data_IF_523881108216
#
_entry.id   IF_523881108216
#
_cell.length_a   1.000
_cell.length_b   1.000
_cell.length_c   1.000
_cell.angle_alpha   90.00
_cell.angle_beta   90.00
_cell.angle_gamma   90.00
#
_symmetry.space_group_name_H-M   'P 1'
#
loop_
_entity.id
_entity.type
_entity.pdbx_description
1 polymer ?
#
# COMPACT_ATOMS: atom_id res chain seq x y z
N UNK A 1 -49.63 37.89 -1.30
CA UNK A 1 -49.08 36.47 -0.24
C UNK A 1 -47.65 36.40 -0.41
N UNK A 2 -47.17 36.93 0.00
CA UNK A 2 -45.66 37.15 0.64
C UNK A 2 -44.62 36.10 0.59
N UNK A 3 -43.62 35.87 -0.25
CA UNK A 3 -42.80 35.02 0.00
C UNK A 3 -41.72 35.52 0.71
N UNK A 4 -42.00 35.04 2.21
CA UNK A 4 -40.86 35.24 3.48
C UNK A 4 -39.46 34.24 3.12
N UNK A 5 -38.28 35.09 2.83
CA UNK A 5 -36.75 34.65 2.49
C UNK A 5 -36.49 34.33 3.40
N UNK A 6 -36.71 32.93 4.14
CA UNK A 6 -35.80 32.92 5.24
C UNK A 6 -34.34 32.94 5.68
N UNK A 7 -33.69 33.54 6.06
CA UNK A 7 -32.34 33.38 6.19
C UNK A 7 -31.84 31.93 6.47
N UNK A 8 -31.18 31.60 6.32
CA UNK A 8 -29.92 30.46 6.98
C UNK A 8 -29.41 30.72 7.85
N UNK A 9 -29.75 30.23 9.51
CA UNK A 9 -28.97 30.56 10.25
C UNK A 9 -27.64 29.02 10.06
N UNK A 10 -27.10 29.52 11.37
CA UNK A 10 -25.98 28.28 11.71
C UNK A 10 -26.00 27.03 11.45
N UNK A 11 -27.17 26.53 12.19
CA UNK A 11 -27.86 25.28 12.22
C UNK A 11 -28.72 24.67 10.77
N UNK A 12 -28.74 25.20 9.49
CA UNK A 12 -28.82 24.62 8.66
C UNK A 12 -28.42 24.43 7.61
N UNK A 13 -28.55 22.73 7.31
CA UNK A 13 -27.25 22.28 6.59
C UNK A 13 -27.07 22.55 5.60
N UNK A 14 -25.82 22.73 4.93
CA UNK A 14 -24.96 23.84 3.81
C UNK A 14 -25.62 22.96 2.71
N UNK A 15 -26.07 21.79 2.46
CA UNK A 15 -27.16 21.20 1.37
C UNK A 15 -28.25 21.56 1.85
N UNK A 16 -29.56 22.29 1.02
CA UNK A 16 -30.95 21.68 1.16
C UNK A 16 -30.78 20.22 0.29
N UNK A 17 -31.57 19.50 1.87
CA UNK A 17 -31.95 18.30 1.84
C UNK A 17 -33.84 18.52 0.37
N UNK A 18 -34.10 17.60 -0.56
CA UNK A 18 -34.96 17.64 -1.11
C UNK A 18 -35.47 16.57 -0.22
N UNK A 19 -36.74 17.19 -0.41
CA UNK A 19 -38.02 16.17 0.75
C UNK A 19 -37.82 14.95 -0.04
N UNK A 20 -38.03 15.07 -1.79
CA UNK A 20 -37.91 13.96 -2.95
C UNK A 20 -37.19 12.31 -2.31
N UNK A 21 -35.65 13.19 -1.73
CA UNK A 21 -34.54 11.79 -1.40
C UNK A 21 -35.01 11.29 0.25
N UNK A 22 -35.75 12.16 0.77
CA UNK A 22 -36.53 11.89 1.84
C UNK A 22 -37.13 10.46 2.20
N UNK A 23 -38.32 10.52 0.37
CA UNK A 23 -39.41 9.68 0.24
C UNK A 23 -38.62 8.20 -0.38
N UNK A 24 -37.73 8.65 -1.00
CA UNK A 24 -36.72 7.54 -1.64
C UNK A 24 -36.27 6.20 -0.60
N UNK A 25 -35.83 7.21 0.29
CA UNK A 25 -34.59 6.62 1.29
C UNK A 25 -35.75 5.25 2.00
N UNK A 26 -37.00 5.68 2.17
CA UNK A 26 -38.10 4.88 2.92
C UNK A 26 -38.56 3.58 2.12
N UNK A 27 -37.86 3.05 0.59
CA UNK A 27 -38.04 2.08 0.10
C UNK A 27 -36.63 0.97 0.51
N UNK A 28 -37.37 0.45 1.17
CA UNK A 28 -35.93 -0.89 1.84
C UNK A 28 -35.30 -0.83 0.96
N UNK A 29 -33.76 -1.74 1.55
CA UNK A 29 -32.72 -1.95 0.56
C UNK A 29 -33.33 -3.16 -0.06
N UNK A 30 -33.28 -2.82 -1.96
CA UNK A 30 -34.18 -3.90 -2.64
C UNK A 30 -33.25 -5.19 -2.94
N UNK A 31 -33.31 -6.34 -2.70
CA UNK A 31 -32.03 -7.45 -3.04
C UNK A 31 -31.51 -7.36 -4.30
N UNK A 32 -32.28 -7.30 -5.22
CA UNK A 32 -31.40 -6.96 -6.55
C UNK A 32 -30.14 -5.85 -6.55
N UNK A 33 -30.70 -4.55 -6.01
CA UNK A 33 -29.57 -3.78 -5.64
C UNK A 33 -28.24 -4.41 -4.85
N UNK A 34 -28.55 -4.78 -3.40
CA UNK A 34 -27.75 -6.15 -2.77
C UNK A 34 -27.27 -6.57 -3.76
N UNK A 35 -27.36 -7.80 -4.42
CA UNK A 35 -26.70 -8.62 -5.54
C UNK A 35 -25.99 -7.89 -6.71
N UNK A 36 -26.70 -6.95 -7.14
CA UNK A 36 -25.45 -6.16 -8.05
C UNK A 36 -24.75 -5.83 -7.07
N UNK A 37 -24.17 -4.79 -5.95
CA UNK A 37 -23.30 -4.43 -5.71
C UNK A 37 -22.38 -5.91 -5.32
N UNK A 38 -23.13 -6.47 -4.53
CA UNK A 38 -21.82 -7.39 -4.19
C UNK A 38 -21.33 -8.36 -5.21
N UNK A 39 -21.96 -8.37 -6.28
CA UNK A 39 -21.16 -8.45 -8.06
C UNK A 39 -19.88 -8.11 -8.37
N UNK A 40 -20.71 -6.32 -8.04
CA UNK A 40 -19.44 -5.77 -8.37
C UNK A 40 -18.32 -5.98 -7.46
N UNK A 41 -18.30 -5.79 -6.15
CA UNK A 41 -17.14 -5.90 -5.00
C UNK A 41 -16.36 -7.07 -5.17
N UNK A 42 -17.14 -8.10 -5.51
CA UNK A 42 -16.18 -9.80 -6.05
C UNK A 42 -15.42 -9.25 -7.43
N UNK A 43 -15.95 -8.73 -8.83
CA UNK A 43 -15.64 -8.62 -9.22
C UNK A 43 -14.39 -7.15 -9.12
N UNK A 44 -14.10 -6.78 -8.50
CA UNK A 44 -13.05 -5.75 -8.07
C UNK A 44 -12.46 -6.55 -6.98
N UNK A 45 -12.65 -7.50 -5.92
CA UNK A 45 -11.84 -7.99 -5.13
C UNK A 45 -10.95 -9.32 -5.69
N UNK A 46 -11.36 -10.19 -6.79
CA UNK A 46 -10.40 -11.08 -7.30
C UNK A 46 -9.50 -10.24 -7.73
N UNK A 47 -9.39 -9.44 -8.64
CA UNK A 47 -7.80 -8.79 -9.26
C UNK A 47 -7.29 -8.23 -8.31
N UNK A 48 -8.09 -8.02 -7.08
CA UNK A 48 -6.82 -7.03 -5.73
C UNK A 48 -6.22 -8.31 -4.76
N UNK A 49 -7.08 -9.24 -4.63
CA UNK A 49 -6.23 -10.74 -4.41
C UNK A 49 -5.26 -10.96 -4.78
N UNK A 50 -5.92 -11.43 -6.51
CA UNK A 50 -4.30 -11.62 -7.07
C UNK A 50 -3.17 -10.91 -6.99
N UNK A 51 -3.22 -9.44 -6.95
CA UNK A 51 -2.20 -8.33 -6.95
C UNK A 51 -1.40 -8.86 -5.34
N UNK A 52 -2.01 -8.42 -4.32
CA UNK A 52 -1.58 -8.54 -2.68
C UNK A 52 -0.94 -10.46 -3.46
N UNK A 53 -1.47 -11.26 -3.36
CA UNK A 53 -0.61 -12.47 -3.55
C UNK A 53 0.52 -12.61 -4.47
N UNK A 54 0.89 -11.84 -5.48
CA UNK A 54 1.92 -11.52 -6.08
C UNK A 54 2.64 -10.83 -5.70
N UNK A 55 2.36 -9.77 -4.58
CA UNK A 55 3.49 -8.88 -4.14
C UNK A 55 3.84 -9.88 -2.77
N UNK A 56 2.91 -10.43 -2.50
CA UNK A 56 3.41 -11.25 -1.04
C UNK A 56 4.34 -13.19 -1.67
N UNK A 57 4.26 -13.14 -3.34
CA UNK A 57 5.21 -14.30 -3.62
C UNK A 57 6.69 -13.83 -3.84
N UNK A 58 6.83 -12.12 -3.95
CA UNK A 58 8.23 -11.55 -3.78
C UNK A 58 8.74 -12.10 -2.72
N UNK A 59 8.36 -11.43 -1.51
CA UNK A 59 8.95 -11.65 0.03
C UNK A 59 9.33 -13.44 0.09
N UNK A 60 8.19 -14.33 -0.28
CA UNK A 60 8.68 -16.20 -0.15
C UNK A 60 9.85 -16.16 -0.91
N UNK A 61 9.50 -15.93 -2.53
CA UNK A 61 11.15 -15.97 -3.63
C UNK A 61 11.97 -15.26 -2.56
N UNK A 62 12.47 -14.20 -2.64
CA UNK A 62 13.41 -13.83 -1.64
C UNK A 62 13.98 -14.51 -0.54
N UNK A 63 12.89 -14.79 0.40
CA UNK A 63 13.63 -15.65 1.55
C UNK A 63 14.00 -17.35 1.07
N UNK A 64 13.06 -17.86 -0.07
CA UNK A 64 13.87 -19.57 -0.33
C UNK A 64 15.15 -18.96 -1.03
N UNK A 65 15.41 -18.11 -2.05
CA UNK A 65 16.65 -17.82 -2.31
C UNK A 65 17.81 -17.70 -1.30
N UNK A 66 17.23 -16.67 -0.28
CA UNK A 66 18.29 -16.39 0.48
C UNK A 66 18.86 -17.92 2.03
N UNK A 67 17.72 -18.61 1.89
CA UNK A 67 17.63 -20.02 2.25
C UNK A 67 18.85 -20.84 2.06
N UNK A 68 19.20 -20.75 0.64
CA UNK A 68 20.59 -21.94 0.21
C UNK A 68 21.58 -21.63 0.70
N UNK A 69 21.95 -19.68 0.97
CA UNK A 69 22.84 -19.33 1.48
C UNK A 69 23.79 -19.72 3.35
N UNK A 70 22.52 -20.38 3.60
CA UNK A 70 22.73 -20.48 4.92
C UNK A 70 22.22 -20.59 6.50
N UNK A 71 21.90 -20.89 7.42
CA UNK A 71 21.21 -20.65 8.56
C UNK A 71 21.09 -18.97 9.19
N UNK A 72 22.42 -18.37 9.19
CA UNK A 72 22.30 -17.13 9.52
C UNK A 72 22.28 -16.14 8.71
N UNK A 73 22.41 -16.16 7.55
CA UNK A 73 21.80 -15.37 5.86
C UNK A 73 20.26 -15.50 6.31
N UNK A 74 19.89 -16.52 6.33
CA UNK A 74 18.30 -16.15 6.49
C UNK A 74 18.00 -15.89 7.64
N UNK A 75 18.28 -16.10 9.25
CA UNK A 75 17.98 -15.85 10.51
C UNK A 75 17.72 -14.19 9.82
N UNK A 76 19.16 -13.44 9.28
CA UNK A 76 19.40 -12.21 9.13
C UNK A 76 18.78 -11.42 8.09
N UNK A 77 18.28 -12.21 7.09
CA UNK A 77 17.27 -11.76 6.29
C UNK A 77 15.84 -11.61 6.69
N UNK A 78 15.42 -12.91 7.39
CA UNK A 78 14.44 -12.86 8.10
C UNK A 78 14.06 -11.45 9.21
N UNK A 79 14.93 -11.40 9.74
CA UNK A 79 14.83 -10.72 11.31
C UNK A 79 14.86 -9.40 10.54
N UNK A 80 15.85 -8.60 9.46
CA UNK A 80 15.86 -7.39 8.87
C UNK A 80 14.38 -7.06 8.24
N UNK A 81 13.31 -7.91 7.55
CA UNK A 81 12.41 -7.56 6.59
C UNK A 81 11.31 -7.82 7.96
N UNK A 82 11.36 -8.52 9.08
CA UNK A 82 10.05 -8.33 10.06
C UNK A 82 10.82 -6.72 10.74
N UNK A 83 11.67 -6.45 10.64
CA UNK A 83 12.24 -4.92 11.25
C UNK A 83 11.58 -3.85 10.40
N UNK A 84 12.05 -4.12 9.07
CA UNK A 84 11.96 -3.27 8.01
C UNK A 84 10.04 -2.98 7.90
N UNK A 85 9.22 -4.27 8.36
CA UNK A 85 7.80 -4.35 8.05
C UNK A 85 7.06 -3.57 9.30
N UNK A 86 7.82 -3.62 9.92
CA UNK A 86 7.42 -3.13 11.61
C UNK A 86 7.73 -1.77 11.38
N UNK A 87 8.65 -1.18 11.33
CA UNK A 87 8.87 0.26 11.43
C UNK A 87 8.87 1.27 10.00
N UNK A 88 8.86 0.72 8.81
CA UNK A 88 8.65 1.04 7.63
C UNK A 88 7.90 1.05 6.70
N UNK A 89 7.31 -0.47 6.26
CA UNK A 89 6.28 -0.75 5.62
C UNK A 89 4.79 -0.14 6.01
N UNK A 90 4.66 -0.54 7.58
CA UNK A 90 3.62 -0.96 8.10
C UNK A 90 2.82 0.70 8.01
N UNK A 91 4.04 1.23 8.25
CA UNK A 91 3.86 3.13 8.96
C UNK A 91 3.39 3.37 7.04
N UNK A 92 3.99 3.27 6.44
CA UNK A 92 3.59 3.92 5.14
C UNK A 92 2.16 3.19 4.20
N UNK A 93 2.00 2.23 4.60
CA UNK A 93 0.19 1.71 4.71
C UNK A 93 -0.56 2.14 5.04
N UNK A 94 -0.33 2.63 6.62
CA UNK A 94 -0.94 3.30 7.14
C UNK A 94 -1.29 4.81 6.88
N UNK A 95 0.08 5.34 6.50
CA UNK A 95 -0.16 6.81 5.93
C UNK A 95 -0.62 6.79 4.85
N UNK A 96 -0.46 6.59 3.49
CA UNK A 96 -1.27 5.96 2.37
C UNK A 96 -2.81 5.96 2.10
N UNK A 97 -3.00 5.18 3.49
CA UNK A 97 -4.90 4.88 3.55
C UNK A 97 -5.62 6.14 3.42
N UNK A 98 -4.90 7.20 3.53
CA UNK A 98 -6.10 8.64 3.61
C UNK A 98 -5.94 8.83 2.36
N UNK A 99 -5.11 8.78 1.22
CA UNK A 99 -5.55 8.36 -0.24
C UNK A 99 -6.92 7.75 -0.67
N UNK A 100 -7.36 6.37 0.02
CA UNK A 100 -8.05 5.56 -0.18
C UNK A 100 -9.57 6.33 0.25
N UNK A 101 -9.71 7.63 1.02
CA UNK A 101 -10.63 8.10 1.85
C UNK A 101 -10.74 9.22 0.33
N UNK A 102 -9.33 10.10 0.04
CA UNK A 102 -9.55 11.34 -0.29
C UNK A 102 -9.64 10.83 -2.23
N UNK A 103 -9.13 9.83 -3.04
CA UNK A 103 -9.58 9.53 -3.96
C UNK A 103 -10.84 8.65 -4.23
N UNK A 104 -11.21 8.49 -3.19
CA UNK A 104 -12.46 7.60 -3.23
C UNK A 104 -13.45 8.68 -3.47
N UNK A 105 -13.40 9.52 -2.39
CA UNK A 105 -14.82 10.82 -2.14
C UNK A 105 -14.22 11.81 -3.59
N UNK A 106 -13.09 11.89 -4.37
CA UNK A 106 -13.14 12.51 -5.05
C UNK A 106 -13.50 11.73 -6.51
N UNK A 107 -13.18 10.95 -6.74
CA UNK A 107 -13.59 9.81 -7.55
C UNK A 107 -15.46 9.48 -7.64
N UNK A 108 -15.89 9.56 -6.55
CA UNK A 108 -17.40 9.21 -6.37
C UNK A 108 -17.91 11.13 -6.42
N UNK A 109 -17.34 12.49 -6.13
CA UNK A 109 -17.61 13.59 -6.94
C UNK A 109 -17.63 13.64 -8.42
N UNK A 110 -16.63 12.65 -8.86
CA UNK A 110 -16.58 12.89 -10.03
C UNK A 110 -15.46 14.00 -10.38
N UNK A 111 -14.74 14.86 -9.42
CA UNK A 111 -13.40 15.16 -9.55
C UNK A 111 -11.87 15.22 -9.69
N UNK A 112 -11.97 14.03 -11.51
CA UNK A 112 -11.25 13.07 -11.97
C UNK A 112 -9.70 14.31 -11.56
N UNK A 113 -9.32 15.36 -11.97
CA UNK A 113 -8.59 16.07 -11.99
C UNK A 113 -7.57 16.11 -10.10
N UNK A 114 -8.36 16.17 -9.66
CA UNK A 114 -8.20 15.96 -7.59
C UNK A 114 -7.42 15.13 -7.75
N UNK A 115 -7.93 13.37 -7.59
CA UNK A 115 -7.53 12.39 -7.98
C UNK A 115 -5.68 12.18 -7.92
N UNK A 116 -4.87 12.95 -9.10
CA UNK A 116 -3.83 13.37 -9.68
C UNK A 116 -3.28 14.24 -8.81
N UNK A 117 -3.68 15.35 -7.90
CA UNK A 117 -3.25 15.75 -6.56
C UNK A 117 -2.97 15.43 -5.87
N UNK A 118 -4.56 14.74 -5.12
CA UNK A 118 -4.00 13.77 -4.10
C UNK A 118 -2.95 12.95 -4.34
N UNK A 119 -2.83 11.52 -5.03
CA UNK A 119 -2.05 11.21 -4.90
C UNK A 119 -0.35 11.89 -5.31
N UNK A 120 -0.31 13.07 -5.92
CA UNK A 120 1.07 13.61 -6.09
C UNK A 120 1.75 14.39 -4.61
N UNK A 121 0.47 14.86 -3.50
CA UNK A 121 1.19 15.54 -2.83
C UNK A 121 1.00 14.13 -1.47
N UNK A 122 0.69 13.21 -1.54
CA UNK A 122 0.89 12.07 -0.54
C UNK A 122 2.11 11.18 -0.78
N UNK A 123 2.17 11.20 -2.69
CA UNK A 123 3.74 10.78 -2.71
C UNK A 123 5.04 12.14 -2.22
N UNK A 124 4.76 13.02 -2.40
CA UNK A 124 5.70 13.65 -1.18
C UNK A 124 5.43 14.09 -0.25
N UNK A 125 4.57 13.68 1.07
CA UNK A 125 4.63 13.59 1.99
C UNK A 125 4.91 12.02 2.59
N UNK A 126 4.63 10.80 1.60
CA UNK A 126 5.47 9.54 2.17
C UNK A 126 7.04 9.43 1.63
N UNK A 127 7.43 10.73 0.64
CA UNK A 127 8.84 10.58 0.46
C UNK A 127 9.70 10.70 1.29
N UNK A 128 8.88 12.06 1.94
CA UNK A 128 9.56 13.02 3.07
C UNK A 128 9.37 11.88 4.41
N UNK A 129 8.40 10.74 4.52
CA UNK A 129 8.53 9.73 5.49
C UNK A 129 9.49 8.62 5.20
N UNK A 130 10.10 8.42 4.12
CA UNK A 130 10.94 7.80 4.46
C UNK A 130 12.41 8.03 4.75
N UNK A 131 12.65 9.29 4.65
CA UNK A 131 13.81 9.92 5.19
C UNK A 131 14.39 8.97 6.29
N UNK A 132 13.37 9.56 7.79
CA UNK A 132 13.71 8.79 8.94
C UNK A 132 13.98 7.62 9.07
N UNK A 133 12.69 6.74 8.13
CA UNK A 133 12.88 5.41 7.92
C UNK A 133 14.43 5.10 7.44
N UNK A 134 14.30 5.51 6.50
CA UNK A 134 16.30 5.01 6.20
C UNK A 134 17.14 5.21 6.79
N UNK A 135 16.95 6.25 7.45
CA UNK A 135 18.01 6.43 8.90
C UNK A 135 17.66 5.30 10.04
N UNK A 136 16.90 4.92 9.87
CA UNK A 136 16.25 4.08 10.88
C UNK A 136 17.03 2.46 10.43
N UNK A 137 16.82 2.40 9.05
CA UNK A 137 17.43 0.61 8.41
C UNK A 137 18.72 1.50 8.39
N UNK A 138 19.41 2.16 7.93
CA UNK A 138 20.57 2.50 7.87
C UNK A 138 21.93 1.83 9.28
N UNK A 139 20.89 1.93 10.68
CA UNK A 139 21.38 1.10 12.15
C UNK A 139 20.67 0.32 12.33
N UNK A 140 20.33 -0.50 11.82
CA UNK A 140 19.00 -1.53 12.23
C UNK A 140 20.10 -2.92 12.67
N UNK A 141 20.98 -2.53 12.39
CA UNK A 141 22.07 -4.01 13.16
C UNK A 141 22.40 -3.44 14.95
N UNK A 142 22.80 -2.01 14.74
CA UNK A 142 22.92 -1.73 15.84
C UNK A 142 21.74 -1.54 17.06
N UNK A 143 20.67 -1.22 16.41
CA UNK A 143 18.99 -1.29 17.28
C UNK A 143 18.81 -2.55 17.46
N UNK A 144 19.37 -3.66 16.63
CA UNK A 144 19.27 -4.87 17.21
C UNK A 144 19.60 -5.73 18.07
N UNK A 145 21.48 -5.14 17.87
CA UNK A 145 22.21 -5.45 19.31
C UNK A 145 22.06 -4.81 20.33
N UNK A 146 21.40 -3.74 20.06
CA UNK A 146 20.75 -2.60 21.57
C UNK A 146 19.76 -3.63 21.94
N UNK A 147 18.77 -3.86 21.27
CA UNK A 147 17.41 -4.74 21.64
C UNK A 147 17.78 -6.91 22.64
N UNK A 148 18.98 -6.85 22.51
CA UNK A 148 19.67 -8.04 22.98
C UNK A 148 19.22 -9.02 21.59
N UNK A 149 19.46 -9.14 20.69
CA UNK A 149 19.11 -9.73 19.59
C UNK A 149 21.22 -10.23 19.31
N UNK A 150 21.16 -11.49 18.98
CA UNK A 150 22.50 -12.02 18.42
C UNK A 150 23.84 -11.01 17.43
N UNK A 151 25.16 -10.91 18.15
CA UNK A 151 25.33 -9.75 16.96
C UNK A 151 25.57 -10.27 15.90
N UNK A 152 25.60 -11.92 15.83
CA UNK A 152 26.13 -11.99 14.01
C UNK A 152 24.56 -12.05 13.36
N UNK A 153 23.71 -12.56 13.76
CA UNK A 153 22.33 -12.31 13.43
C UNK A 153 22.32 -10.78 12.95
N UNK A 154 22.29 -9.98 13.72
CA UNK A 154 21.97 -8.60 13.97
C UNK A 154 23.32 -7.54 12.79
N UNK A 155 24.17 -8.48 12.52
CA UNK A 155 25.08 -7.56 11.74
C UNK A 155 24.62 -7.98 10.20
N UNK A 156 24.09 -9.00 9.71
CA UNK A 156 23.39 -9.80 8.69
C UNK A 156 22.19 -8.72 8.37
N UNK A 157 21.50 -9.09 9.48
CA UNK A 157 20.13 -8.27 9.04
C UNK A 157 20.33 -6.32 9.08
N UNK A 158 21.52 -6.21 9.77
CA UNK A 158 22.18 -4.86 9.76
C UNK A 158 22.47 -4.31 8.36
N UNK A 159 23.00 -5.46 7.12
CA UNK A 159 23.47 -4.94 5.75
C UNK A 159 22.30 -5.82 4.92
N UNK A 160 21.59 -6.62 5.39
CA UNK A 160 20.53 -6.79 4.50
C UNK A 160 19.29 -5.36 4.90
N UNK A 161 18.99 -4.89 5.83
CA UNK A 161 18.23 -3.33 5.88
C UNK A 161 18.60 -2.08 4.77
N UNK A 162 20.31 -2.20 4.99
CA UNK A 162 20.82 -1.17 4.45
C UNK A 162 20.63 -1.66 2.64
N UNK A 163 20.75 -2.69 2.27
CA UNK A 163 20.15 -3.03 0.73
C UNK A 163 18.97 -2.66 0.24
N UNK A 164 17.99 -2.84 1.47
CA UNK A 164 16.33 -2.83 1.26
C UNK A 164 16.40 -1.27 1.61
N UNK A 165 17.08 -0.25 1.85
CA UNK A 165 16.81 1.04 2.20
C UNK A 165 15.88 1.94 0.45
N UNK A 166 16.56 1.75 -0.77
CA UNK A 166 16.04 2.05 -2.10
C UNK A 166 14.84 1.65 -2.13
N UNK A 167 14.06 0.95 -1.56
CA UNK A 167 13.43 0.03 -1.59
C UNK A 167 11.93 0.40 -1.10
N UNK A 168 12.15 1.40 0.34
CA UNK A 168 11.13 1.81 0.70
C UNK A 168 10.56 3.07 0.19
N UNK A 169 11.55 3.94 -0.63
CA UNK A 169 11.12 4.98 -1.42
C UNK A 169 10.04 4.17 -2.60
N UNK A 170 10.93 3.13 -3.21
CA UNK A 170 9.77 2.51 -4.03
C UNK A 170 8.54 2.48 -3.93
N UNK A 171 8.67 1.47 -2.89
CA UNK A 171 7.14 1.23 -1.71
C UNK A 171 6.52 2.47 -1.66
N UNK A 172 6.89 3.74 -1.45
CA UNK A 172 5.96 4.86 -0.82
C UNK A 172 5.26 5.35 -2.46
N UNK A 173 6.24 5.48 -3.12
CA UNK A 173 4.92 5.68 -4.94
C UNK A 173 4.70 4.94 -5.07
N UNK A 174 4.81 3.25 -5.30
CA UNK A 174 3.91 2.51 -5.44
C UNK A 174 2.90 2.24 -4.60
N UNK A 175 2.50 2.52 -3.86
CA UNK A 175 1.14 2.62 -2.83
C UNK A 175 0.28 3.70 -2.94
N UNK A 176 1.12 5.04 -3.53
CA UNK A 176 0.23 6.02 -4.05
C UNK A 176 -0.61 5.71 -5.22
N UNK A 177 0.23 5.17 -6.10
CA UNK A 177 0.07 4.59 -7.71
C UNK A 177 -1.43 3.55 -7.38
N UNK A 178 -1.09 2.40 -6.43
CA UNK A 178 -2.59 1.24 -6.39
C UNK A 178 -3.25 2.40 -5.83
N UNK A 179 -3.08 2.83 -4.85
CA UNK A 179 -4.99 3.81 -4.42
C UNK A 179 -5.21 4.64 -5.60
N UNK A 180 -4.32 5.18 -6.58
CA UNK A 180 -4.91 5.70 -7.72
C UNK A 180 -5.99 5.15 -8.09
N UNK A 181 -5.30 3.89 -8.75
CA UNK A 181 -5.70 2.75 -9.84
C UNK A 181 -6.97 2.17 -9.10
N UNK A 182 -6.73 1.89 -7.82
CA UNK A 182 -7.93 1.35 -6.93
C UNK A 182 -9.13 2.25 -6.93
N UNK A 183 -9.07 3.12 -6.71
CA UNK A 183 -10.05 4.47 -6.54
C UNK A 183 -11.10 4.70 -7.55
N UNK A 184 -10.40 4.37 -8.74
CA UNK A 184 -11.41 3.87 -9.99
C UNK A 184 -11.55 2.78 -11.11
N UNK A 185 -11.54 2.11 -9.86
CA UNK A 185 -11.92 0.46 -9.89
C UNK A 185 -10.98 -0.41 -11.56
N UNK A 186 -9.77 0.40 -11.56
CA UNK A 186 -8.75 0.28 -13.10
C UNK A 186 -7.68 -0.46 -12.35
N UNK A 187 -7.96 -2.28 -12.36
CA UNK A 187 -7.38 -3.04 -11.03
C UNK A 187 -6.67 -3.76 -12.10
N UNK A 188 -6.48 -3.74 -13.71
CA UNK A 188 -6.07 -4.32 -14.71
C UNK A 188 -4.63 -4.02 -14.72
N UNK A 189 -4.08 -2.98 -14.73
CA UNK A 189 -2.69 -2.44 -14.68
C UNK A 189 -2.05 -2.76 -13.50
N UNK A 190 -2.16 -2.89 -12.55
CA UNK A 190 -1.78 -3.64 -11.39
C UNK A 190 -1.60 -5.01 -11.25
N UNK A 191 -2.53 -5.99 -11.78
CA UNK A 191 -2.06 -7.08 -11.94
C UNK A 191 -0.96 -7.30 -12.96
N UNK A 192 -0.91 -6.76 -14.00
CA UNK A 192 -0.26 -7.09 -15.59
C UNK A 192 1.83 -7.04 -14.61
N UNK A 193 1.51 -5.46 -14.36
CA UNK A 193 2.51 -5.12 -13.61
C UNK A 193 3.40 -5.97 -12.46
N UNK A 194 2.27 -6.35 -11.35
CA UNK A 194 2.73 -7.06 -10.39
C UNK A 194 3.13 -8.75 -10.68
N UNK A 195 2.38 -9.03 -11.83
CA UNK A 195 2.57 -10.21 -12.43
C UNK A 195 4.24 -10.58 -13.41
N UNK A 196 3.88 -9.53 -14.09
CA UNK A 196 5.36 -9.41 -14.96
C UNK A 196 6.76 -9.06 -13.75
N UNK A 197 6.61 -7.76 -12.41
CA UNK A 197 7.46 -8.09 -12.06
C UNK A 197 7.71 -8.83 -10.86
N UNK A 198 6.96 -9.91 -10.99
CA UNK A 198 7.01 -11.26 -10.17
C UNK A 198 7.53 -12.39 -10.65
N UNK A 199 7.53 -12.81 -12.25
CA UNK A 199 8.57 -13.38 -13.06
C UNK A 199 9.35 -12.66 -12.98
N UNK A 200 10.07 -11.54 -13.62
CA UNK A 200 11.71 -10.98 -13.62
C UNK A 200 12.14 -11.28 -12.21
N UNK A 201 11.53 -11.20 -10.97
CA UNK A 201 12.02 -11.04 -9.88
C UNK A 201 12.58 -12.97 -9.21
N UNK A 202 12.55 -13.59 -9.53
CA UNK A 202 12.50 -15.06 -10.02
C UNK A 202 13.50 -14.78 -10.64
N UNK A 203 13.46 -14.48 -11.58
CA UNK A 203 14.88 -14.56 -12.68
C UNK A 203 15.89 -13.75 -11.83
N UNK A 204 15.96 -12.48 -11.91
CA UNK A 204 16.54 -11.87 -10.92
C UNK A 204 17.11 -12.11 -9.89
N UNK A 205 16.73 -12.99 -9.16
CA UNK A 205 17.00 -13.43 -7.86
C UNK A 205 17.81 -14.83 -8.11
N UNK A 206 17.19 -15.72 -9.25
CA UNK A 206 18.12 -16.45 -9.55
C UNK A 206 19.76 -15.88 -10.23
N UNK A 207 19.75 -15.26 -11.11
CA UNK A 207 21.21 -14.82 -11.26
C UNK A 207 22.00 -14.31 -10.57
N UNK A 208 21.26 -13.37 -9.80
CA UNK A 208 22.22 -12.76 -8.44
C UNK A 208 22.63 -13.59 -7.25
N UNK A 209 22.28 -14.85 -6.86
CA UNK A 209 21.92 -16.17 -6.33
C UNK A 209 22.91 -16.97 -6.24
N UNK A 210 22.79 -17.47 -8.11
CA UNK A 210 23.47 -18.63 -8.27
C UNK A 210 24.39 -18.08 -9.25
N UNK A 211 24.47 -17.12 -9.77
CA UNK A 211 25.63 -16.67 -11.01
C UNK A 211 26.38 -15.95 -10.97
N UNK A 212 26.33 -15.22 -10.16
CA UNK A 212 27.22 -13.77 -10.20
C UNK A 212 28.17 -13.99 -8.83
N UNK A 213 27.92 -14.92 -8.44
CA UNK A 213 28.94 -15.20 -7.47
C UNK A 213 29.15 -14.27 -6.16
N UNK A 214 28.13 -13.32 -5.96
CA UNK A 214 27.70 -12.40 -4.73
C UNK A 214 26.40 -13.44 -3.82
N UNK A 215 26.64 -14.36 -3.82
CA UNK A 215 26.18 -16.00 -2.80
C UNK A 215 27.12 -17.05 -2.08
N UNK A 216 28.70 -16.74 -2.76
CA UNK A 216 29.35 -17.13 -1.99
C UNK A 216 30.29 -16.66 -1.20
#
# INVERSE_FOLDING_TARGET
MDIVEQKPGLESPLIPISQNKVIESKNGLNKDEIFAEVKKLLLLAGPLVSVNLLLYCLQVISVMFVGHLGELALSGASMATSFASVTGFSLLIGMGSALDTFCGQSYGAKQYHMLGIHMQRAMFVLLLACIPLAFIWANAGHILVFLGQDPEISAEAGLYARFMIPSIFAYALLQCHVRFLQSQNNVIPMVISSGLTTLLHILTCWILVFKSGLGN
#
